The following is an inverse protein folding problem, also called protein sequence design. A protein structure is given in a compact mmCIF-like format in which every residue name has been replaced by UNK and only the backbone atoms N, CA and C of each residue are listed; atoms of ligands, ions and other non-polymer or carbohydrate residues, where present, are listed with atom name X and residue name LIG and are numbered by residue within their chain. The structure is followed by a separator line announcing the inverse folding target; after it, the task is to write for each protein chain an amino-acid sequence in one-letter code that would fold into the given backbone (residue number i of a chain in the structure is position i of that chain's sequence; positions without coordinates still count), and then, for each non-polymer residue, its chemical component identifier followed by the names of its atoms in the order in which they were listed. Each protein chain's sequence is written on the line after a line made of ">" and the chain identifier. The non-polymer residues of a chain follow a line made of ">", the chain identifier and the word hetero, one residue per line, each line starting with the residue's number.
data_IF_832052892166
#
_entry.id   IF_832052892166
#
_cell.length_a   1.000
_cell.length_b   1.000
_cell.length_c   1.000
_cell.angle_alpha   90.00
_cell.angle_beta   90.00
_cell.angle_gamma   90.00
#
_symmetry.space_group_name_H-M   'P 1'
#
loop_
_entity.id
_entity.type
_entity.pdbx_description
1 polymer ?
#
# COMPACT_ATOMS: atom_id res chain seq x y z
N UNK A 1 -4.76 23.02 18.36
CA UNK A 1 -4.70 24.31 18.08
C UNK A 1 -4.22 23.83 16.59
N UNK A 2 -4.63 24.14 15.15
CA UNK A 2 -3.72 23.06 14.39
C UNK A 2 -3.81 24.39 12.68
N UNK A 3 -4.69 25.77 13.00
CA UNK A 3 -4.53 26.34 11.95
C UNK A 3 -3.62 26.70 11.33
N UNK A 4 -2.56 27.34 12.41
CA UNK A 4 -1.62 28.43 11.55
C UNK A 4 -0.28 27.72 11.39
N UNK A 5 -0.44 26.32 11.58
CA UNK A 5 1.40 25.95 10.93
C UNK A 5 0.74 25.17 9.23
N UNK A 6 -0.50 25.25 9.00
CA UNK A 6 -1.01 24.46 7.80
C UNK A 6 -1.30 25.26 6.73
N UNK A 7 -0.92 26.95 7.44
CA UNK A 7 -1.23 27.84 6.36
C UNK A 7 0.19 28.43 6.13
N UNK A 8 1.17 27.93 6.95
CA UNK A 8 2.47 28.76 6.61
C UNK A 8 3.02 27.29 5.88
N UNK A 9 2.61 25.43 5.95
CA UNK A 9 3.02 24.82 4.92
C UNK A 9 2.37 25.10 3.66
N UNK A 10 1.31 25.86 3.68
CA UNK A 10 0.47 25.93 2.48
C UNK A 10 1.29 27.11 1.24
N UNK A 11 1.70 27.81 2.26
CA UNK A 11 2.55 29.47 1.84
C UNK A 11 4.00 28.50 1.25
N UNK A 12 4.66 27.76 2.00
CA UNK A 12 5.49 27.11 1.72
C UNK A 12 5.79 26.49 0.49
N UNK A 13 5.02 25.76 -0.05
CA UNK A 13 4.32 25.03 -0.81
C UNK A 13 4.25 25.52 -2.57
N UNK A 14 3.37 27.16 -2.03
CA UNK A 14 3.05 27.90 -3.23
C UNK A 14 4.09 28.46 -3.34
N UNK A 15 5.69 28.43 -2.71
CA UNK A 15 7.06 28.94 -3.04
C UNK A 15 7.90 28.22 -3.45
N UNK A 16 7.28 27.08 -4.06
CA UNK A 16 8.19 25.71 -4.73
C UNK A 16 8.82 25.08 -4.31
N UNK A 17 8.72 25.08 -2.88
CA UNK A 17 9.47 24.04 -1.71
C UNK A 17 9.32 22.53 -2.43
N UNK A 18 10.43 22.20 -2.89
CA UNK A 18 10.33 20.45 -2.93
C UNK A 18 10.26 19.77 -1.43
N UNK A 19 8.96 19.84 -1.65
CA UNK A 19 8.49 18.31 -0.31
C UNK A 19 8.78 17.25 0.26
N UNK A 20 9.21 16.67 -1.08
CA UNK A 20 9.83 15.20 -0.81
C UNK A 20 11.62 15.20 -0.67
N UNK A 21 11.66 16.31 0.11
CA UNK A 21 13.28 15.94 0.60
C UNK A 21 13.31 14.90 1.62
N UNK A 22 14.02 14.16 2.06
CA UNK A 22 14.61 13.37 2.91
C UNK A 22 15.69 14.09 3.77
N UNK A 23 14.83 13.83 5.31
CA UNK A 23 16.10 13.82 6.21
C UNK A 23 17.20 12.80 6.52
N UNK A 24 17.93 12.56 7.46
CA UNK A 24 19.08 11.50 7.25
C UNK A 24 18.68 10.01 7.34
N UNK A 25 17.61 9.89 7.76
CA UNK A 25 16.72 8.51 7.99
C UNK A 25 15.87 8.00 6.64
N UNK A 26 16.01 9.14 5.23
CA UNK A 26 15.56 8.98 4.52
C UNK A 26 13.78 9.45 4.21
N UNK A 27 13.45 9.61 5.54
CA UNK A 27 11.92 9.93 5.62
C UNK A 27 11.74 11.32 5.10
N UNK A 28 10.53 11.45 4.44
CA UNK A 28 10.08 13.06 3.99
C UNK A 28 8.96 13.17 4.86
N UNK A 29 8.25 14.63 4.39
CA UNK A 29 7.50 15.42 4.76
C UNK A 29 6.31 14.25 5.32
N UNK A 30 6.04 13.51 4.25
CA UNK A 30 4.61 12.69 4.18
C UNK A 30 4.97 11.36 4.85
N UNK A 31 6.37 10.73 5.52
CA UNK A 31 6.32 10.11 5.97
C UNK A 31 5.77 10.33 8.25
N UNK A 32 6.64 11.74 8.17
CA UNK A 32 6.22 12.29 9.54
C UNK A 32 4.96 12.57 9.47
N UNK A 33 4.24 13.00 8.56
CA UNK A 33 2.52 13.76 8.85
C UNK A 33 2.08 12.65 8.83
N UNK A 34 1.95 10.80 8.21
CA UNK A 34 2.00 10.10 8.40
C UNK A 34 1.92 9.06 9.27
N UNK A 35 3.01 9.22 10.00
CA UNK A 35 3.55 8.59 11.45
C UNK A 35 2.25 9.23 12.86
N UNK A 36 2.75 10.51 12.63
CA UNK A 36 1.97 11.77 13.70
C UNK A 36 0.89 11.87 13.90
N UNK A 37 0.04 10.85 12.67
CA UNK A 37 -1.45 11.30 12.56
C UNK A 37 -1.97 13.12 11.85
N UNK A 38 -1.20 13.78 11.46
CA UNK A 38 -1.55 15.22 11.25
C UNK A 38 -2.26 14.91 9.73
N UNK A 39 -3.93 14.63 9.84
CA UNK A 39 -4.45 14.44 8.56
C UNK A 39 -4.30 15.60 7.51
N UNK A 40 -4.84 16.94 8.44
CA UNK A 40 -4.67 18.20 7.35
C UNK A 40 -3.24 18.43 6.88
N UNK A 41 -2.23 17.93 7.27
CA UNK A 41 -0.95 17.67 6.80
C UNK A 41 -0.68 16.97 5.63
N UNK A 42 -1.40 15.92 5.48
CA UNK A 42 -1.02 14.68 4.56
C UNK A 42 -2.04 15.07 3.58
N UNK A 43 -3.42 15.36 3.58
CA UNK A 43 -4.13 16.52 2.48
C UNK A 43 -3.42 17.16 1.77
N UNK A 44 -3.42 18.40 2.29
CA UNK A 44 -2.36 19.29 1.93
C UNK A 44 -1.04 18.72 0.68
N UNK A 45 -0.55 18.26 1.92
CA UNK A 45 0.84 17.46 1.01
C UNK A 45 0.66 16.79 -0.45
N UNK A 46 -1.12 15.96 -0.29
CA UNK A 46 -1.33 15.03 -1.48
C UNK A 46 -2.17 15.86 -2.25
N UNK A 47 -2.55 17.29 -2.01
CA UNK A 47 -3.34 18.10 -3.04
C UNK A 47 -1.78 18.67 -4.08
N UNK A 48 -0.57 18.68 -3.33
CA UNK A 48 0.01 19.12 -4.62
C UNK A 48 0.65 18.22 -5.47
N UNK A 49 0.73 17.92 -6.94
CA UNK A 49 1.14 17.04 -7.77
C UNK A 49 2.85 16.55 -7.75
N UNK A 50 3.26 17.43 -7.21
CA UNK A 50 5.02 16.53 -7.59
C UNK A 50 4.93 15.94 -6.13
N UNK A 51 4.01 15.19 -5.16
CA UNK A 51 4.37 14.44 -4.10
C UNK A 51 4.62 13.33 -4.44
N UNK A 52 5.59 12.59 -3.83
CA UNK A 52 5.81 11.11 -4.43
C UNK A 52 5.09 10.11 -2.93
N UNK A 53 3.54 9.65 -3.46
CA UNK A 53 3.03 8.81 -2.56
C UNK A 53 3.68 7.60 -1.93
N UNK A 54 4.44 6.79 -2.82
CA UNK A 54 5.18 5.60 -3.29
C UNK A 54 7.01 5.89 -2.48
N UNK A 55 7.63 6.71 -1.78
CA UNK A 55 8.64 6.96 -1.74
C UNK A 55 8.89 6.39 -0.15
N UNK A 56 10.00 5.49 -0.88
CA UNK A 56 10.41 4.36 0.37
C UNK A 56 11.64 5.58 1.40
N UNK A 57 11.71 5.19 2.61
CA UNK A 57 12.90 5.90 3.68
C UNK A 57 13.96 4.95 3.49
N UNK A 58 15.00 5.19 4.37
CA UNK A 58 16.39 3.82 3.95
C UNK A 58 16.21 2.77 4.41
N UNK A 59 15.13 2.42 5.59
CA UNK A 59 14.85 1.32 6.05
C UNK A 59 13.38 0.47 5.11
N UNK A 60 13.38 0.85 3.51
CA UNK A 60 12.13 0.59 2.61
C UNK A 60 11.07 0.99 3.19
N UNK A 61 10.71 1.81 4.06
CA UNK A 61 8.89 2.32 4.73
C UNK A 61 8.53 2.98 3.56
N UNK A 62 7.06 3.05 3.43
CA UNK A 62 6.45 4.18 2.32
C UNK A 62 5.37 4.57 3.98
N UNK A 63 5.06 5.53 3.59
CA UNK A 63 3.58 6.88 4.15
C UNK A 63 2.89 5.57 4.61
N UNK A 64 2.59 4.32 3.55
CA UNK A 64 1.29 3.77 4.13
C UNK A 64 1.92 3.01 5.12
N UNK A 65 2.62 2.81 5.06
CA UNK A 65 3.64 1.70 5.84
C UNK A 65 3.61 2.17 7.46
N UNK A 66 3.58 3.95 7.63
CA UNK A 66 4.05 4.39 9.04
C UNK A 66 2.79 4.95 8.97
N UNK A 67 1.50 5.04 8.40
CA UNK A 67 0.25 5.48 8.78
C UNK A 67 -0.57 3.90 8.98
N UNK A 68 -0.32 3.02 8.81
CA UNK A 68 -0.58 1.67 9.11
C UNK A 68 0.22 1.22 10.50
N UNK A 69 1.11 1.02 10.96
CA UNK A 69 1.76 1.27 11.58
C UNK A 69 1.54 1.94 13.25
N UNK A 70 1.21 3.54 12.77
CA UNK A 70 0.76 4.17 13.63
C UNK A 70 -0.84 3.78 13.53
N UNK A 71 -1.75 3.28 12.82
CA UNK A 71 -2.73 3.14 12.88
C UNK A 71 -4.23 4.33 12.41
N UNK A 72 -3.38 5.38 11.90
CA UNK A 72 -4.38 6.16 11.10
C UNK A 72 -5.15 6.13 9.98
N UNK A 73 -6.35 5.00 10.23
CA UNK A 73 -7.37 4.53 9.18
C UNK A 73 -7.90 5.72 7.75
N UNK A 74 -7.51 6.78 8.56
CA UNK A 74 -8.16 7.88 7.52
C UNK A 74 -7.01 8.53 6.98
N UNK A 75 -5.82 8.46 7.02
CA UNK A 75 -4.77 8.69 6.49
C UNK A 75 -4.30 7.32 5.19
N UNK A 76 -4.48 6.48 6.30
CA UNK A 76 -4.57 4.90 5.00
C UNK A 76 -5.36 5.07 3.88
N UNK A 77 -6.58 5.62 4.24
CA UNK A 77 -7.84 5.51 3.22
C UNK A 77 -7.20 6.76 1.94
N UNK A 78 -6.39 8.03 2.72
CA UNK A 78 -6.58 9.07 1.79
C UNK A 78 -5.28 8.74 0.81
N UNK A 79 -3.90 7.85 1.08
CA UNK A 79 -3.17 7.33 0.91
C UNK A 79 -3.36 6.49 -0.44
N UNK A 80 -4.25 5.46 -0.22
CA UNK A 80 -4.78 4.41 -1.07
C UNK A 80 -5.40 5.27 -2.24
N UNK A 81 -6.29 6.14 -2.13
CA UNK A 81 -6.58 7.01 -3.01
C UNK A 81 -6.40 7.97 -3.78
N UNK A 82 -4.97 8.14 -3.43
CA UNK A 82 -4.06 8.49 -4.37
C UNK A 82 -3.00 7.61 -4.83
N UNK A 83 -2.74 6.64 -4.98
CA UNK A 83 -2.37 5.59 -5.40
C UNK A 83 -1.39 4.98 -4.85
N UNK A 84 -1.17 5.14 -3.58
CA UNK A 84 -0.18 4.30 -2.97
C UNK A 84 -0.19 3.26 -3.07
N UNK A 85 0.77 2.13 -3.12
CA UNK A 85 1.39 0.31 -3.56
C UNK A 85 1.05 -0.03 -2.37
N UNK A 86 0.04 -1.09 -1.96
CA UNK A 86 0.04 -2.04 -0.88
C UNK A 86 0.78 -2.77 -0.76
N UNK A 87 1.49 -2.85 -2.18
CA UNK A 87 2.15 -4.19 -2.34
C UNK A 87 3.44 -3.72 -1.96
N UNK A 88 4.44 -2.73 -1.88
CA UNK A 88 5.38 -2.61 -1.75
C UNK A 88 5.83 -2.89 -0.33
N UNK A 89 7.05 -3.68 -0.47
CA UNK A 89 7.79 -4.22 0.54
C UNK A 89 9.30 -3.56 1.29
N UNK A 90 9.26 -3.25 2.71
CA UNK A 90 10.53 -2.76 3.09
C UNK A 90 12.02 -3.95 3.02
N UNK A 91 12.53 -3.35 3.54
CA UNK A 91 13.76 -4.87 3.32
C UNK A 91 13.86 -5.27 4.76
N UNK A 92 12.77 -5.53 5.07
CA UNK A 92 12.22 -6.91 5.91
C UNK A 92 11.77 -7.85 4.58
N UNK A 93 11.34 -7.60 3.82
CA UNK A 93 10.05 -8.37 3.25
C UNK A 93 8.32 -7.82 3.49
N UNK A 94 8.73 -6.93 4.15
CA UNK A 94 7.13 -6.64 4.83
C UNK A 94 6.73 -5.40 4.21
N UNK A 95 5.10 -5.92 3.99
CA UNK A 95 4.17 -5.06 2.78
C UNK A 95 3.31 -4.11 3.94
N UNK A 96 2.84 -3.25 3.90
CA UNK A 96 1.39 -2.35 4.63
C UNK A 96 0.42 -3.04 5.34
N UNK A 97 0.22 -4.37 5.04
CA UNK A 97 -0.49 -5.25 5.78
C UNK A 97 0.04 -5.96 7.13
N UNK A 98 0.81 -6.44 6.95
CA UNK A 98 1.69 -6.51 8.22
C UNK A 98 1.60 -5.60 9.63
N UNK A 99 1.81 -4.06 9.14
CA UNK A 99 1.54 -2.81 10.17
C UNK A 99 0.30 -2.92 10.17
N UNK A 100 -0.62 -3.59 10.33
CA UNK A 100 -2.11 -2.73 10.49
C UNK A 100 -2.76 -2.56 12.16
N UNK A 101 -1.36 -2.87 13.26
CA UNK A 101 -1.31 -3.08 14.46
C UNK A 101 -2.71 -3.71 15.23
N UNK A 102 -3.25 -4.83 14.43
CA UNK A 102 -4.47 -5.40 14.78
C UNK A 102 -6.30 -4.64 14.68
N UNK A 103 -5.98 -3.51 13.92
CA UNK A 103 -7.05 -2.62 13.61
C UNK A 103 -7.13 -3.45 12.29
N UNK A 104 -8.82 -4.44 12.58
CA UNK A 104 -9.09 -5.08 11.05
C UNK A 104 -9.39 -4.50 9.94
N UNK A 105 -10.17 -3.27 10.65
CA UNK A 105 -10.33 -1.77 9.36
C UNK A 105 -9.36 -1.46 8.49
N UNK A 106 -7.67 -1.31 9.31
CA UNK A 106 -6.72 -1.06 7.95
C UNK A 106 -6.90 -2.30 7.03
N UNK A 107 -6.66 -3.42 7.80
CA UNK A 107 -6.32 -4.89 7.45
C UNK A 107 -6.89 -5.09 5.67
N UNK A 108 -8.73 -4.45 6.15
CA UNK A 108 -9.84 -4.68 5.46
C UNK A 108 -9.59 -3.99 4.12
N UNK A 109 -9.13 -2.75 4.53
CA UNK A 109 -9.69 -1.49 2.72
C UNK A 109 -7.76 -2.10 2.85
N UNK A 110 -6.68 -2.64 3.14
CA UNK A 110 -5.30 -2.97 2.45
C UNK A 110 -5.88 -3.72 1.27
N UNK A 111 -6.07 -5.37 1.66
CA UNK A 111 -7.63 -6.23 1.12
C UNK A 111 -8.26 -5.91 -0.10
N UNK A 112 -9.22 -4.78 0.29
CA UNK A 112 -9.99 -4.62 -0.74
C UNK A 112 -9.23 -3.76 -2.23
N UNK A 113 -8.54 -2.71 -1.31
CA UNK A 113 -7.67 -2.05 -2.10
C UNK A 113 -6.70 -3.16 -3.34
N UNK A 114 -6.47 -4.21 -2.36
CA UNK A 114 -5.02 -4.59 -2.84
C UNK A 114 -5.87 -5.81 -4.14
N UNK A 115 -6.88 -6.13 -3.34
CA UNK A 115 -7.98 -6.70 -4.86
C UNK A 115 -8.54 -6.39 -6.05
N UNK A 116 -8.51 -5.12 -5.79
CA UNK A 116 -9.37 -4.05 -7.16
C UNK A 116 -7.70 -4.13 -7.66
N UNK A 117 -6.77 -3.39 -7.41
CA UNK A 117 -5.29 -3.54 -8.26
C UNK A 117 -5.21 -4.44 -9.38
N UNK A 118 -5.21 -5.78 -8.61
CA UNK A 118 -5.03 -7.38 -9.49
C UNK A 118 -6.31 -7.69 -10.07
N UNK A 119 -7.60 -6.90 -9.92
CA UNK A 119 -8.67 -7.40 -11.27
C UNK A 119 -8.78 -6.43 -12.32
N UNK A 120 -8.45 -5.10 -11.91
CA UNK A 120 -8.00 -4.16 -12.83
C UNK A 120 -6.76 -4.99 -13.53
N UNK A 121 -5.76 -5.76 -13.48
CA UNK A 121 -5.24 -6.40 -14.22
C UNK A 121 -5.81 -7.53 -15.39
N UNK A 122 -7.18 -8.32 -15.20
CA UNK A 122 -7.78 -9.24 -15.40
C UNK A 122 -9.08 -8.95 -16.29
N UNK A 123 -9.23 -7.57 -16.21
CA UNK A 123 -10.64 -6.60 -17.01
C UNK A 123 -9.62 -6.52 -18.49
N UNK A 124 -8.69 -6.70 -18.54
CA UNK A 124 -8.11 -6.30 -20.06
C UNK A 124 -8.32 -7.85 -21.65
N UNK A 125 -8.56 -8.64 -20.69
CA UNK A 125 -8.46 -10.34 -21.20
C UNK A 125 -10.23 -10.50 -21.74
N UNK A 126 -10.92 -10.16 -22.75
CA UNK A 126 -12.15 -10.30 -22.74
C UNK A 126 -12.21 -11.64 -23.70
N UNK A 127 -12.77 -12.82 -22.96
CA UNK A 127 -13.25 -14.65 -23.15
C UNK A 127 -12.70 -15.17 -22.64
N UNK A 128 -13.20 -15.59 -21.26
CA UNK A 128 -14.24 -16.70 -21.81
C UNK A 128 -13.45 -18.08 -22.06
N UNK A 129 -14.04 -19.02 -20.80
CA UNK A 129 -14.22 -20.37 -20.76
C UNK A 129 -12.78 -20.67 -20.62
N UNK A 130 -12.68 -21.66 -19.76
CA UNK A 130 -12.61 -22.87 -19.84
C UNK A 130 -12.92 -24.11 -18.10
N UNK A 131 -14.08 -24.06 -18.35
CA UNK A 131 -14.52 -24.23 -16.91
C UNK A 131 -13.72 -26.09 -16.53
N UNK A 132 -13.57 -26.14 -15.33
CA UNK A 132 -13.78 -27.41 -14.40
C UNK A 132 -13.18 -28.95 -15.45
N UNK A 133 -12.79 -29.73 -14.25
CA UNK A 133 -12.17 -31.04 -14.68
C UNK A 133 -10.54 -31.65 -14.62
N UNK A 134 -10.74 -31.97 -14.16
CA UNK A 134 -10.81 -33.40 -13.45
C UNK A 134 -9.89 -33.58 -12.26
N UNK A 135 -10.68 -34.01 -10.96
CA UNK A 135 -10.21 -34.05 -10.03
C UNK A 135 -10.71 -35.96 -9.85
N UNK A 136 -10.39 -36.76 -10.59
CA UNK A 136 -11.21 -38.35 -9.85
C UNK A 136 -9.47 -38.93 -9.59
N UNK A 137 -9.99 -39.42 -8.30
CA UNK A 137 -8.93 -40.88 -7.82
C UNK A 137 -9.54 -41.85 -7.95
N UNK A 138 -8.69 -42.86 -8.15
CA UNK A 138 -9.38 -44.52 -8.23
C UNK A 138 -7.78 -45.20 -7.26
N UNK A 139 -7.53 -45.33 -6.64
CA UNK A 139 -7.06 -46.65 -5.49
C UNK A 139 -7.83 -47.78 -6.97
N UNK A 140 -6.90 -48.73 -7.54
CA UNK A 140 -6.95 -50.13 -6.95
C UNK A 140 -6.03 -50.76 -8.28
N UNK A 141 -5.49 -51.76 -7.35
CA UNK A 141 -5.14 -53.39 -8.46
C UNK A 141 -3.81 -53.67 -9.48
N UNK A 142 -3.19 -53.77 -9.27
CA UNK A 142 -2.37 -54.95 -9.58
C UNK A 142 -2.41 -55.40 -11.24
N UNK A 143 -1.60 -55.64 -11.99
CA UNK A 143 -1.15 -57.09 -11.80
C UNK A 143 0.67 -57.08 -12.92
N UNK A 144 1.25 -57.70 -12.65
CA UNK A 144 2.48 -58.25 -12.96
C UNK A 144 2.47 -58.35 -14.65
N UNK A 145 3.64 -58.02 -14.71
CA UNK A 145 4.15 -58.93 -16.48
C UNK A 145 5.68 -58.84 -16.84
N UNK A 146 6.27 -59.78 -16.80
CA UNK A 146 7.76 -59.99 -16.50
C UNK A 146 8.38 -60.06 -18.30
N UNK A 147 9.31 -59.61 -18.40
CA UNK A 147 10.11 -59.71 -19.64
C UNK A 147 11.27 -58.35 -19.65
N UNK A 148 12.47 -58.05 -19.98
CA UNK A 148 13.78 -59.25 -20.67
C UNK A 148 15.10 -58.61 -19.26
#
# INVERSE_FOLDING_TARGET
>A
MPAGDVTKLQKLLDSGVNVDVKDEDGLTSLHWASSTGCFDVVELLLEHAQVFVNVQDDAGWTPLMSAGSAGHCEIVGVLLRKGADANLANENGQIPLHYHRGRQEIAELLLDYTRDVNHASLSSSPSGECLQQRQEGVYAAADVHDHT
#
